data_IF_756064528668
#
_entry.id   IF_756064528668
#
_cell.length_a   1.000
_cell.length_b   1.000
_cell.length_c   1.000
_cell.angle_alpha   90.00
_cell.angle_beta   90.00
_cell.angle_gamma   90.00
#
_symmetry.space_group_name_H-M   'P 1'
#
loop_
_entity.id
_entity.type
_entity.pdbx_description
1 polymer ?
#
# COMPACT_ATOMS: atom_id res chain seq x y z
N UNK A 1 11.43 4.38 -23.34
CA UNK A 1 12.44 3.98 -22.36
C UNK A 1 11.64 5.43 -21.16
N UNK A 2 12.28 3.93 -20.10
CA UNK A 2 11.48 4.86 -18.49
C UNK A 2 12.64 6.05 -18.01
N UNK A 3 12.22 6.69 -17.58
CA UNK A 3 12.92 8.64 -17.33
C UNK A 3 11.68 9.10 -16.59
N UNK A 4 12.63 10.09 -16.01
CA UNK A 4 11.89 11.00 -15.02
C UNK A 4 10.53 11.24 -15.05
N UNK A 5 10.18 12.32 -16.64
CA UNK A 5 9.04 12.23 -16.78
C UNK A 5 8.06 11.35 -17.03
N UNK A 6 8.12 10.38 -17.69
CA UNK A 6 7.79 8.92 -17.15
C UNK A 6 6.94 8.74 -15.63
N UNK A 7 7.89 8.85 -14.72
CA UNK A 7 7.79 8.52 -13.29
C UNK A 7 6.84 9.38 -13.02
N UNK A 8 7.09 11.03 -13.26
CA UNK A 8 6.03 11.88 -12.77
C UNK A 8 4.88 12.02 -13.18
N UNK A 9 4.59 11.90 -14.35
CA UNK A 9 3.51 11.46 -15.28
C UNK A 9 2.32 10.29 -15.09
N UNK A 10 2.94 9.00 -14.37
CA UNK A 10 2.48 7.59 -14.02
C UNK A 10 2.48 8.47 -12.88
N UNK A 11 2.36 8.69 -11.52
CA UNK A 11 2.34 9.36 -10.48
C UNK A 11 1.03 10.21 -10.45
N UNK A 12 1.02 11.06 -11.80
CA UNK A 12 0.15 12.34 -11.37
C UNK A 12 -1.34 11.09 -12.02
N UNK A 13 -1.43 10.86 -12.69
CA UNK A 13 -2.67 9.94 -13.49
C UNK A 13 -2.94 8.56 -12.35
N UNK A 14 -2.43 8.48 -11.36
CA UNK A 14 -2.21 7.40 -10.53
C UNK A 14 -2.87 8.21 -8.99
N UNK A 15 -2.31 9.54 -9.22
CA UNK A 15 -2.48 10.24 -7.86
C UNK A 15 -1.40 9.57 -6.82
N UNK A 16 -0.51 9.29 -6.80
CA UNK A 16 0.21 9.16 -5.94
C UNK A 16 1.72 9.81 -6.34
N UNK A 17 1.99 9.88 -4.70
CA UNK A 17 3.19 11.09 -4.32
C UNK A 17 4.53 10.96 -5.00
N UNK A 18 5.05 11.58 -5.07
CA UNK A 18 7.04 11.78 -5.64
C UNK A 18 7.72 12.70 -4.94
N UNK A 19 8.61 11.20 -4.24
CA UNK A 19 9.31 12.47 -3.28
C UNK A 19 10.84 12.25 -4.11
N UNK A 20 11.72 13.26 -4.41
CA UNK A 20 12.87 13.59 -4.74
C UNK A 20 13.86 13.06 -3.10
N UNK A 21 14.58 11.95 -3.32
CA UNK A 21 14.81 11.26 -2.18
C UNK A 21 16.25 11.68 -2.08
N UNK A 22 17.18 11.86 -3.48
CA UNK A 22 18.68 12.37 -3.41
C UNK A 22 18.74 12.58 -5.20
N UNK A 23 19.46 14.69 -4.78
CA UNK A 23 19.91 15.13 -5.71
C UNK A 23 20.98 15.74 -5.90
N UNK A 24 22.20 14.96 -7.10
CA UNK A 24 23.55 15.40 -7.09
C UNK A 24 23.93 15.34 -8.58
N UNK A 25 24.20 16.22 -9.10
CA UNK A 25 25.11 16.00 -10.65
C UNK A 25 24.88 15.00 -11.55
N UNK A 26 25.23 13.68 -10.82
CA UNK A 26 25.21 12.60 -11.58
C UNK A 26 24.10 11.67 -11.39
N UNK A 27 23.71 11.85 -10.01
CA UNK A 27 22.83 11.19 -9.60
C UNK A 27 21.01 11.60 -9.23
N UNK A 28 20.41 11.19 -9.59
CA UNK A 28 19.17 11.93 -8.76
C UNK A 28 17.63 10.47 -8.44
N UNK A 29 17.49 10.61 -7.44
CA UNK A 29 16.40 9.37 -7.45
C UNK A 29 15.03 10.12 -6.78
N UNK A 30 13.98 9.02 -7.33
CA UNK A 30 13.04 9.56 -6.92
C UNK A 30 11.90 8.42 -5.61
N UNK A 31 11.27 8.21 -5.22
CA UNK A 31 10.35 7.52 -4.41
C UNK A 31 8.71 7.88 -4.78
N UNK A 32 8.10 6.74 -5.17
CA UNK A 32 6.49 6.72 -5.67
C UNK A 32 5.80 5.90 -4.24
N UNK A 33 4.96 6.81 -3.10
CA UNK A 33 4.12 6.36 -2.85
C UNK A 33 2.40 6.03 -3.06
N UNK A 34 1.70 5.13 -2.42
CA UNK A 34 0.70 4.66 -2.30
C UNK A 34 0.13 5.03 -1.10
N UNK A 35 -0.58 5.24 -0.48
CA UNK A 35 -1.38 6.14 0.76
C UNK A 35 0.31 6.09 1.94
N UNK A 36 0.92 6.30 1.43
CA UNK A 36 2.42 6.52 2.46
C UNK A 36 3.39 5.82 2.51
N UNK A 37 3.08 5.07 1.59
CA UNK A 37 3.80 3.44 1.15
C UNK A 37 4.65 3.42 0.38
N UNK A 38 5.93 3.46 0.20
CA UNK A 38 6.99 3.39 -1.07
C UNK A 38 6.34 1.98 -1.91
N UNK A 39 5.75 2.07 -2.78
CA UNK A 39 5.69 0.95 -4.12
C UNK A 39 6.65 1.48 -5.25
N UNK A 40 7.61 2.36 -5.21
CA UNK A 40 8.00 2.50 -6.84
C UNK A 40 9.70 3.15 -6.24
N UNK A 41 10.76 2.65 -6.39
CA UNK A 41 12.05 3.73 -6.15
C UNK A 41 12.44 3.84 -8.15
N UNK A 42 13.22 5.10 -8.46
CA UNK A 42 13.66 5.26 -10.00
C UNK A 42 14.93 6.04 -9.41
N UNK A 43 15.86 5.64 -10.41
CA UNK A 43 17.23 6.48 -10.06
C UNK A 43 17.85 6.53 -11.33
N UNK A 44 18.60 7.89 -11.72
CA UNK A 44 19.08 7.93 -13.04
C UNK A 44 20.39 7.61 -13.08
N UNK A 45 21.11 7.11 -12.20
CA UNK A 45 22.27 5.65 -11.87
C UNK A 45 21.91 4.92 -13.17
N UNK A 46 20.90 4.52 -12.47
CA UNK A 46 20.01 3.09 -13.30
C UNK A 46 19.21 3.21 -14.56
N UNK A 47 19.87 4.47 -15.53
CA UNK A 47 18.88 5.17 -16.42
C UNK A 47 17.93 3.42 -17.31
N UNK A 48 16.81 4.00 -17.54
CA UNK A 48 15.79 3.02 -18.10
C UNK A 48 15.69 1.94 -17.17
N UNK A 49 15.74 1.77 -16.01
CA UNK A 49 15.34 0.78 -15.05
C UNK A 49 14.38 1.51 -13.56
N UNK A 50 13.58 0.70 -13.34
CA UNK A 50 13.11 0.92 -12.39
C UNK A 50 12.34 0.10 -10.99
N UNK A 51 12.60 0.10 -9.84
CA UNK A 51 12.65 -0.95 -9.09
C UNK A 51 10.78 -1.06 -8.69
N UNK A 52 10.12 -1.32 -8.89
CA UNK A 52 8.66 -1.45 -8.46
C UNK A 52 7.99 -2.65 -7.69
N UNK A 53 7.11 -2.31 -6.22
CA UNK A 53 6.13 -3.66 -5.80
C UNK A 53 5.15 -4.26 -6.88
N UNK A 54 4.87 -5.38 -7.24
CA UNK A 54 4.42 -6.52 -8.03
C UNK A 54 3.50 -7.64 -7.50
N UNK A 55 3.34 -7.24 -6.13
CA UNK A 55 2.25 -7.60 -4.99
C UNK A 55 2.09 -6.55 -3.62
N UNK A 56 0.52 -6.92 -3.32
CA UNK A 56 -0.23 -6.51 -2.38
C UNK A 56 0.26 -7.93 -1.47
N UNK A 57 -0.04 -7.45 -0.34
CA UNK A 57 0.02 -8.56 0.93
C UNK A 57 -1.29 -7.64 2.53
N UNK A 58 -1.57 -8.64 2.81
CA UNK A 58 -2.29 -8.21 3.92
C UNK A 58 -1.74 -9.02 4.86
N UNK A 59 -1.48 -8.48 6.15
CA UNK A 59 -0.86 -9.50 7.71
C UNK A 59 -2.04 -9.32 8.42
N UNK A 60 -2.22 -10.32 9.17
CA UNK A 60 -2.70 -10.54 10.41
C UNK A 60 -2.10 -10.50 11.56
N UNK A 61 -0.98 -10.19 11.59
CA UNK A 61 0.10 -10.90 12.45
C UNK A 61 0.07 -9.30 14.07
N UNK A 62 -0.09 -9.84 15.32
CA UNK A 62 0.63 -9.24 16.15
C UNK A 62 -0.90 -8.48 17.13
N UNK A 63 -1.61 -8.24 16.21
CA UNK A 63 -2.55 -6.96 16.52
C UNK A 63 -4.04 -7.44 15.49
N UNK A 64 -5.33 -7.20 16.36
CA UNK A 64 -6.46 -7.46 15.69
C UNK A 64 -6.67 -6.55 14.50
N UNK A 65 -5.92 -5.77 13.94
CA UNK A 65 -6.09 -5.19 12.97
C UNK A 65 -5.46 -5.90 11.44
N UNK A 66 -5.78 -6.02 10.75
CA UNK A 66 -5.09 -6.15 9.75
C UNK A 66 -4.28 -4.76 8.94
N UNK A 67 -2.96 -5.48 8.40
CA UNK A 67 -2.57 -4.52 7.66
C UNK A 67 -1.93 -4.90 6.49
N UNK A 68 -2.17 -3.68 5.33
CA UNK A 68 -2.11 -3.90 3.82
C UNK A 68 -0.75 -3.71 3.74
N UNK A 69 0.01 -4.17 2.99
CA UNK A 69 1.60 -4.08 2.34
C UNK A 69 1.99 -4.28 1.18
N UNK A 70 2.97 -4.16 0.63
CA UNK A 70 3.41 -4.33 -0.74
C UNK A 70 4.86 -5.29 -0.53
N UNK A 71 4.63 -6.69 -1.39
CA UNK A 71 5.68 -7.40 -1.85
C UNK A 71 7.33 -6.62 -2.05
N UNK A 72 8.11 -7.62 -2.11
CA UNK A 72 9.52 -6.93 -2.98
C UNK A 72 9.18 -6.38 -4.23
N UNK A 73 10.44 -5.33 -4.13
CA UNK A 73 10.26 -4.72 -5.33
C UNK A 73 11.17 -4.90 -6.22
N UNK A 74 10.87 -5.49 -7.64
CA UNK A 74 11.00 -6.13 -8.59
C UNK A 74 12.18 -5.51 -9.78
N UNK A 75 12.90 -5.26 -10.27
CA UNK A 75 13.55 -4.51 -11.61
C UNK A 75 12.60 -4.70 -12.76
N UNK A 76 12.07 -3.29 -13.25
CA UNK A 76 11.85 -3.13 -14.36
C UNK A 76 12.24 -2.28 -15.49
N UNK A 77 12.74 -2.70 -16.98
CA UNK A 77 13.27 -2.34 -17.87
C UNK A 77 12.38 -0.94 -18.93
N UNK A 78 10.81 -1.48 -18.89
CA UNK A 78 10.24 -1.51 -19.98
C UNK A 78 8.82 -0.71 -19.53
N UNK A 79 8.61 0.31 -19.70
CA UNK A 79 7.24 1.13 -19.78
C UNK A 79 6.03 0.24 -19.47
N UNK A 80 6.03 -0.04 -20.26
CA UNK A 80 4.41 -0.95 -20.03
C UNK A 80 4.57 -2.24 -19.18
N UNK A 81 5.74 -3.02 -18.74
CA UNK A 81 5.87 -3.81 -17.15
C UNK A 81 5.43 -3.26 -16.03
N UNK A 82 6.35 -1.18 -16.11
CA UNK A 82 5.65 -0.87 -14.92
C UNK A 82 4.41 -0.54 -14.75
N UNK A 83 3.72 0.55 -16.32
CA UNK A 83 2.34 0.73 -16.06
C UNK A 83 1.39 -0.66 -15.77
N UNK A 84 1.68 -1.48 -16.15
CA UNK A 84 1.04 -2.93 -15.97
C UNK A 84 1.24 -3.54 -14.14
N UNK A 85 2.43 -3.09 -13.62
CA UNK A 85 2.58 -3.23 -12.28
C UNK A 85 1.74 -2.15 -11.30
N UNK A 86 1.68 -0.96 -11.85
CA UNK A 86 0.87 0.56 -11.15
C UNK A 86 -0.70 0.17 -11.44
N UNK A 87 -0.86 -0.22 -12.66
CA UNK A 87 -2.53 -0.70 -12.78
C UNK A 87 -2.66 -1.80 -12.34
N UNK A 88 -2.17 -2.52 -11.45
CA UNK A 88 -2.48 -3.66 -10.49
C UNK A 88 -2.36 -3.13 -9.03
N UNK A 89 -1.34 -2.97 -9.02
CA UNK A 89 -1.20 -2.60 -7.22
C UNK A 89 -2.26 -1.43 -6.75
N UNK A 90 -2.68 -0.45 -7.36
CA UNK A 90 -3.78 1.14 -7.35
C UNK A 90 -4.97 0.47 -7.18
N UNK A 91 -5.68 0.04 -7.79
CA UNK A 91 -7.30 -0.53 -7.74
C UNK A 91 -7.17 -1.86 -6.77
N UNK A 92 -6.36 -2.55 -6.73
CA UNK A 92 -6.36 -4.03 -5.61
C UNK A 92 -5.81 -3.52 -4.56
N UNK A 93 -4.73 -2.36 -4.14
CA UNK A 93 -4.85 -2.00 -2.96
C UNK A 93 -5.96 -1.02 -2.23
N UNK A 94 -6.24 -0.19 -3.33
CA UNK A 94 -7.94 0.80 -2.86
C UNK A 94 -8.93 -0.39 -2.45
N UNK A 95 -9.29 -1.63 -3.35
CA UNK A 95 -10.10 -2.53 -3.01
C UNK A 95 -10.33 -3.22 -1.32
N UNK A 96 -8.71 -3.84 -1.46
CA UNK A 96 -8.64 -4.26 0.08
C UNK A 96 -8.58 -3.68 1.09
N UNK A 97 -8.12 -1.85 0.99
CA UNK A 97 -8.67 -0.98 1.97
C UNK A 97 -9.88 -1.00 2.07
N UNK A 98 -10.68 -1.24 1.62
CA UNK A 98 -12.28 -1.06 1.31
C UNK A 98 -12.79 -2.27 2.29
N UNK A 99 -11.98 -3.75 1.79
CA UNK A 99 -12.35 -5.07 2.26
C UNK A 99 -11.98 -5.05 3.76
N UNK A 100 -10.93 -4.82 4.13
CA UNK A 100 -9.91 -4.54 5.36
C UNK A 100 -10.63 -3.74 6.17
N UNK A 101 -11.10 -2.62 5.47
CA UNK A 101 -12.06 -1.66 6.63
C UNK A 101 -13.34 -1.83 7.47
N UNK A 102 -14.09 -2.93 6.25
CA UNK A 102 -15.30 -3.01 6.06
C UNK A 102 -15.33 -4.54 7.10
N UNK A 103 -14.30 -5.24 7.60
CA UNK A 103 -13.62 -6.43 8.34
C UNK A 103 -13.43 -5.70 9.37
N UNK A 104 -12.97 -4.68 9.50
CA UNK A 104 -12.56 -4.26 10.86
C UNK A 104 -13.86 -3.90 11.97
N UNK A 105 -14.68 -2.90 10.93
CA UNK A 105 -15.74 -2.54 11.63
C UNK A 105 -16.54 -3.75 12.05
N UNK A 106 -16.79 -4.73 11.51
CA UNK A 106 -17.71 -6.22 11.63
C UNK A 106 -17.28 -6.80 13.01
N UNK A 107 -15.77 -6.79 13.18
CA UNK A 107 -15.31 -7.53 14.00
C UNK A 107 -15.24 -6.70 15.69
N UNK A 108 -15.36 -5.24 15.68
CA UNK A 108 -15.31 -4.03 16.63
C UNK A 108 -17.16 -4.68 17.14
N UNK A 109 -17.82 -4.63 15.96
CA UNK A 109 -19.06 -4.82 16.31
C UNK A 109 -18.95 -5.74 17.20
N UNK A 110 -18.70 -7.01 16.56
CA UNK A 110 -18.94 -8.29 17.47
C UNK A 110 -18.21 -8.45 18.91
N UNK A 111 -17.09 -7.54 19.30
CA UNK A 111 -16.12 -7.60 20.38
C UNK A 111 -17.52 -6.12 21.31
N UNK A 112 -18.31 -5.69 20.74
CA UNK A 112 -18.87 -5.13 21.23
C UNK A 112 -20.36 -5.29 22.14
N UNK A 113 -21.09 -6.13 20.98
CA UNK A 113 -21.97 -7.19 21.57
C UNK A 113 -21.51 -7.87 22.88
N UNK A 114 -20.31 -9.04 22.45
CA UNK A 114 -20.01 -9.66 23.32
C UNK A 114 -19.61 -9.07 24.55
N UNK A 115 -19.22 -8.28 24.88
CA UNK A 115 -18.56 -7.39 26.38
C UNK A 115 -20.62 -6.89 26.90
N UNK A 116 -20.90 -6.53 26.30
CA UNK A 116 -22.69 -6.66 26.53
C UNK A 116 -23.22 -8.03 27.04
N UNK A 117 -22.98 -9.08 26.54
CA UNK A 117 -23.42 -10.40 26.58
C UNK A 117 -23.11 -10.69 28.23
N UNK A 118 -21.68 -10.29 28.19
CA UNK A 118 -20.98 -10.61 29.34
C UNK A 118 -21.59 -10.13 30.89
N UNK A 119 -21.82 -8.54 30.53
CA UNK A 119 -22.35 -7.41 31.88
C UNK A 119 -23.88 -8.15 32.15
N UNK A 120 -24.36 -8.76 31.36
CA UNK A 120 -25.48 -8.91 31.12
C UNK A 120 -25.92 -10.16 31.90
N UNK A 121 -24.91 -11.76 31.77
CA UNK A 121 -25.17 -12.49 32.51
C UNK A 121 -24.56 -12.36 33.83
N UNK A 122 -23.30 -11.33 34.06
CA UNK A 122 -23.10 -10.90 35.27
C UNK A 122 -23.84 -10.54 36.25
N UNK A 123 -24.82 -9.35 35.78
CA UNK A 123 -26.25 -8.65 36.44
C UNK A 123 -27.03 -9.84 36.72
N UNK A 124 -26.97 -11.05 35.74
CA UNK A 124 -28.32 -11.74 36.36
C UNK A 124 -27.96 -12.85 37.23
N UNK A 125 -26.45 -13.04 37.64
CA UNK A 125 -25.81 -13.56 38.79
C UNK A 125 -25.55 -13.35 40.24
N UNK A 126 -26.20 -11.90 40.28
CA UNK A 126 -26.03 -10.88 40.86
C UNK A 126 -27.62 -11.11 41.84
N UNK A 127 -28.41 -11.55 40.88
CA UNK A 127 -29.85 -11.60 41.35
C UNK A 127 -30.31 -13.19 42.56
#
# INVERSE_FOLDING_TARGET
MIDENLIKAVAKKYDLVVKCEHKSRTNTSYTMFLDGKDICYYSTFRAGWVQVCTQVTVDWYVSDKPRIGFGDKHSMRNEKELLKAIQYLVPTYNKLKGIVSQIQKEVNVEIKLNDLEKDFTNDSRRI
#
